data_IF_836496318826
#
_entry.id   IF_836496318826
#
_cell.length_a   1.000
_cell.length_b   1.000
_cell.length_c   1.000
_cell.angle_alpha   90.00
_cell.angle_beta   90.00
_cell.angle_gamma   90.00
#
_symmetry.space_group_name_H-M   'P 1'
#
loop_
_entity.id
_entity.type
_entity.pdbx_description
1 polymer ?
#
# COMPACT_ATOMS: atom_id res chain seq x y z
N UNK A 1 12.42 19.16 14.53
CA UNK A 1 11.88 17.83 15.33
C UNK A 1 13.21 17.02 14.30
N UNK A 2 13.75 16.20 15.49
CA UNK A 2 15.22 15.64 14.81
C UNK A 2 14.80 14.67 14.11
N UNK A 3 15.93 13.95 13.04
CA UNK A 3 15.34 12.87 12.04
C UNK A 3 15.30 11.47 12.80
N UNK A 4 15.92 11.05 14.61
CA UNK A 4 15.72 10.28 15.11
C UNK A 4 14.42 10.65 15.66
N UNK A 5 13.25 11.76 16.23
CA UNK A 5 12.42 12.05 16.74
C UNK A 5 11.51 11.55 15.77
N UNK A 6 11.28 12.22 14.13
CA UNK A 6 10.41 12.09 13.08
C UNK A 6 10.88 10.48 12.93
N UNK A 7 11.51 9.50 13.15
CA UNK A 7 11.40 8.35 12.82
C UNK A 7 10.28 7.38 13.91
N UNK A 8 10.76 7.89 14.72
CA UNK A 8 9.75 7.48 16.43
C UNK A 8 8.38 7.78 16.00
N UNK A 9 8.59 8.99 15.85
CA UNK A 9 6.96 9.36 15.45
C UNK A 9 6.14 8.63 14.01
N UNK A 10 7.06 8.17 13.04
CA UNK A 10 6.22 7.79 12.25
C UNK A 10 5.64 6.41 12.67
N UNK A 11 3.98 6.78 11.92
CA UNK A 11 3.72 7.34 10.51
C UNK A 11 2.94 8.57 11.23
N UNK A 12 2.78 8.73 12.33
CA UNK A 12 1.83 10.24 12.86
C UNK A 12 2.53 11.58 12.65
N UNK A 13 3.51 11.19 12.86
CA UNK A 13 4.23 12.49 12.28
C UNK A 13 4.70 12.82 10.59
N UNK A 14 3.74 12.37 9.87
CA UNK A 14 3.88 12.31 8.51
C UNK A 14 2.87 13.96 8.24
N UNK A 15 2.86 14.44 7.42
CA UNK A 15 2.66 15.56 6.80
C UNK A 15 1.62 14.85 5.72
N UNK A 16 -0.36 15.60 6.03
CA UNK A 16 -0.93 14.31 4.87
C UNK A 16 -1.75 16.44 5.00
N UNK A 17 -2.39 16.49 3.25
CA UNK A 17 -2.71 17.74 3.12
C UNK A 17 -4.18 17.67 3.83
N UNK A 18 -4.79 18.66 4.12
CA UNK A 18 -6.27 18.63 4.68
C UNK A 18 -7.02 18.52 3.36
N UNK A 19 -8.47 17.40 3.28
CA UNK A 19 -8.54 17.25 2.48
C UNK A 19 -8.57 16.25 1.38
N UNK A 20 -7.22 15.68 1.76
CA UNK A 20 -6.49 14.43 0.97
C UNK A 20 -6.97 13.69 1.82
N UNK A 21 -6.68 12.10 0.64
CA UNK A 21 -6.98 10.72 1.50
C UNK A 21 -6.20 10.79 2.17
N UNK A 22 -6.47 10.58 3.82
CA UNK A 22 -5.83 9.65 5.07
C UNK A 22 -5.56 8.40 4.65
N UNK A 23 -3.84 8.24 5.04
CA UNK A 23 -3.70 6.52 4.48
C UNK A 23 -4.21 6.05 5.96
N UNK A 24 -4.49 4.65 5.37
CA UNK A 24 -4.99 3.91 6.64
C UNK A 24 -3.91 2.89 6.89
N UNK A 25 -4.13 1.72 7.63
CA UNK A 25 -3.45 0.46 8.47
C UNK A 25 -2.61 -0.29 7.23
N UNK A 26 -3.58 -0.16 5.50
CA UNK A 26 -2.98 -1.40 4.80
C UNK A 26 -1.49 -0.80 4.10
N UNK A 27 -1.56 0.98 4.00
CA UNK A 27 -0.30 0.97 3.73
C UNK A 27 0.76 0.42 4.49
N UNK A 28 0.80 0.95 5.53
CA UNK A 28 1.57 0.16 6.60
C UNK A 28 1.87 -1.28 6.59
N UNK A 29 0.70 -1.94 6.74
CA UNK A 29 0.95 -3.20 6.26
C UNK A 29 1.70 -3.64 4.70
N UNK A 30 1.18 -2.92 3.64
CA UNK A 30 1.75 -3.29 2.69
C UNK A 30 3.43 -3.46 2.74
N UNK A 31 3.89 -1.57 3.24
CA UNK A 31 5.14 -1.45 3.64
C UNK A 31 5.87 -2.78 4.46
N UNK A 32 5.38 -3.13 5.41
CA UNK A 32 5.95 -4.31 6.25
C UNK A 32 5.83 -5.68 5.44
N UNK A 33 4.64 -5.61 5.06
CA UNK A 33 4.83 -6.89 3.98
C UNK A 33 6.00 -7.07 2.85
N UNK A 34 6.06 -6.13 2.17
CA UNK A 34 6.93 -5.59 0.77
C UNK A 34 8.34 -5.83 1.70
N UNK A 35 8.46 -5.41 2.60
CA UNK A 35 9.87 -5.49 3.21
C UNK A 35 10.54 -6.75 3.22
N UNK A 36 9.78 -7.47 3.62
CA UNK A 36 10.18 -9.16 3.77
C UNK A 36 10.42 -9.83 2.17
N UNK A 37 10.51 -9.47 1.69
CA UNK A 37 11.17 -9.92 -0.18
C UNK A 37 12.66 -8.34 -1.11
N UNK A 38 13.10 -9.56 -1.12
CA UNK A 38 14.72 -9.10 -1.24
C UNK A 38 14.62 -7.84 -2.58
N UNK A 39 14.93 -7.04 -3.14
CA UNK A 39 15.03 -5.47 -3.89
C UNK A 39 15.59 -4.46 -3.86
N UNK A 40 16.05 -3.43 -4.03
CA UNK A 40 16.72 -2.30 -3.72
C UNK A 40 16.08 -0.64 -4.14
N UNK A 41 15.84 -1.32 -5.61
CA UNK A 41 14.65 -0.29 -6.41
C UNK A 41 13.70 -0.50 -6.40
N UNK A 42 12.98 0.41 -5.47
CA UNK A 42 11.12 0.50 -5.45
C UNK A 42 10.51 1.89 -6.54
N UNK A 43 9.45 1.07 -6.81
CA UNK A 43 8.36 2.40 -7.30
C UNK A 43 7.36 2.21 -6.53
N UNK A 44 6.90 3.04 -5.95
CA UNK A 44 5.56 3.51 -5.48
C UNK A 44 4.17 4.06 -6.08
N UNK A 45 3.69 2.84 -6.53
CA UNK A 45 2.42 3.22 -7.36
C UNK A 45 1.11 3.91 -6.70
N UNK A 46 1.07 5.64 -6.78
CA UNK A 46 -0.34 6.06 -6.01
C UNK A 46 0.27 6.28 -4.30
N UNK A 47 1.73 6.99 -4.59
CA UNK A 47 2.52 7.17 -3.45
C UNK A 47 1.80 7.62 -1.94
N UNK A 48 0.67 8.78 -2.60
CA UNK A 48 0.11 9.74 -1.91
C UNK A 48 1.37 10.47 -0.84
N UNK A 49 1.03 10.66 0.79
CA UNK A 49 1.95 11.73 1.33
C UNK A 49 3.32 9.96 1.40
N UNK A 50 3.49 9.42 1.23
CA UNK A 50 4.65 8.14 0.80
C UNK A 50 4.60 7.11 1.87
N UNK A 51 3.11 7.23 2.81
CA UNK A 51 3.03 5.79 3.92
C UNK A 51 3.58 4.53 3.92
N UNK A 52 3.66 4.16 2.30
CA UNK A 52 3.65 2.89 1.92
C UNK A 52 5.61 2.34 1.43
N UNK A 53 5.85 3.69 0.55
CA UNK A 53 7.16 4.06 0.33
C UNK A 53 8.18 3.98 1.12
N UNK A 54 7.88 5.02 1.97
CA UNK A 54 9.02 5.37 3.30
C UNK A 54 8.78 4.35 4.47
N UNK A 55 7.39 4.41 4.73
CA UNK A 55 7.87 2.77 5.61
C UNK A 55 8.44 1.59 5.32
N UNK A 56 8.44 1.49 3.77
CA UNK A 56 9.29 0.00 3.07
C UNK A 56 10.72 0.76 3.47
N UNK A 57 11.34 1.40 3.33
CA UNK A 57 12.75 1.94 3.61
C UNK A 57 13.04 2.11 4.87
N UNK A 58 11.75 2.54 6.20
CA UNK A 58 12.13 2.38 7.70
C UNK A 58 12.20 0.93 7.91
N UNK A 59 11.18 0.24 7.81
CA UNK A 59 10.94 -1.31 7.83
C UNK A 59 12.40 -2.30 7.41
N UNK A 60 12.93 -1.68 5.85
CA UNK A 60 13.87 -2.82 5.69
C UNK A 60 15.06 -2.28 6.23
N UNK A 61 15.71 -1.26 6.57
CA UNK A 61 16.84 -0.14 7.26
C UNK A 61 18.16 -0.49 6.48
N UNK A 62 17.50 -0.53 4.90
CA UNK A 62 18.58 -0.67 3.81
C UNK A 62 19.01 0.39 3.64
N UNK A 63 20.76 0.55 3.59
CA UNK A 63 21.19 1.98 3.00
C UNK A 63 20.71 2.08 1.64
N UNK A 64 21.07 0.62 1.06
CA UNK A 64 20.97 1.24 -0.42
C UNK A 64 19.61 1.00 -1.49
N UNK A 65 18.81 0.93 -0.46
CA UNK A 65 17.50 1.39 -0.46
C UNK A 65 16.59 2.44 -1.35
N UNK A 66 16.35 2.88 -2.65
CA UNK A 66 15.90 3.73 -3.33
C UNK A 66 14.36 3.50 -3.40
N UNK A 67 13.73 4.39 -3.49
CA UNK A 67 12.44 4.32 -3.75
C UNK A 67 12.13 5.84 -4.48
N UNK A 68 10.97 5.83 -6.01
CA UNK A 68 10.66 6.99 -6.87
C UNK A 68 9.02 6.75 -6.48
N UNK A 69 8.12 7.67 -5.82
CA UNK A 69 6.65 7.78 -5.31
C UNK A 69 6.14 8.47 -6.62
N UNK A 70 5.32 8.20 -7.13
CA UNK A 70 4.10 8.73 -8.47
C UNK A 70 2.86 8.66 -7.69
N UNK A 71 2.57 9.69 -7.81
CA UNK A 71 1.04 10.12 -7.63
C UNK A 71 0.50 11.26 -8.55
N UNK A 72 -0.86 11.57 -8.86
CA UNK A 72 -1.22 12.37 -9.67
C UNK A 72 -1.82 13.85 -8.87
N UNK A 73 -1.97 13.83 -7.69
CA UNK A 73 -2.33 14.85 -6.93
C UNK A 73 -0.63 15.40 -6.74
N UNK A 74 -0.50 16.77 -6.64
CA UNK A 74 0.60 17.95 -6.55
C UNK A 74 0.59 17.85 -5.19
N UNK A 75 -0.35 18.04 -4.48
CA UNK A 75 0.12 17.96 -2.91
C UNK A 75 0.62 16.59 -2.12
N UNK A 76 -0.30 15.77 -3.03
CA UNK A 76 0.80 14.80 -2.19
C UNK A 76 1.80 14.35 -2.57
N UNK A 77 2.44 14.68 -3.46
CA UNK A 77 3.63 14.67 -4.32
C UNK A 77 4.66 15.72 -3.90
N UNK A 78 4.17 16.62 -3.05
CA UNK A 78 4.78 17.82 -1.76
C UNK A 78 4.81 17.01 -0.21
N UNK A 79 3.89 16.69 -0.21
CA UNK A 79 3.74 16.09 0.74
C UNK A 79 4.94 14.69 1.00
N UNK A 80 4.81 14.13 0.19
CA UNK A 80 5.49 13.04 0.43
C UNK A 80 7.47 13.26 0.33
N UNK A 81 7.73 14.10 -0.70
CA UNK A 81 8.98 14.69 -0.24
C UNK A 81 9.55 15.26 0.75
N UNK A 82 8.51 16.12 1.39
CA UNK A 82 8.91 16.53 2.85
C UNK A 82 8.63 15.92 3.83
N UNK A 83 7.89 14.97 3.52
CA UNK A 83 8.02 13.71 4.80
C UNK A 83 9.45 13.16 4.57
N UNK A 84 9.64 12.77 3.28
CA UNK A 84 11.02 12.24 3.19
C UNK A 84 12.44 12.90 3.84
N UNK A 85 12.12 14.20 3.63
CA UNK A 85 13.17 15.20 4.20
C UNK A 85 13.00 15.30 5.93
N UNK A 86 11.91 14.83 6.31
CA UNK A 86 11.72 14.78 7.95
C UNK A 86 12.05 13.52 8.28
N UNK A 87 12.14 12.23 7.48
CA UNK A 87 12.72 10.92 7.95
C UNK A 87 13.94 11.43 7.62
N UNK A 88 15.05 12.22 6.99
CA UNK A 88 16.22 11.60 6.95
C UNK A 88 16.40 10.99 5.29
N UNK A 89 15.48 10.82 4.59
CA UNK A 89 15.37 9.89 3.60
C UNK A 89 15.73 10.87 1.64
N UNK A 90 15.87 11.72 2.00
CA UNK A 90 15.15 12.65 1.12
C UNK A 90 16.47 12.43 0.18
N UNK A 91 17.72 11.95 0.17
CA UNK A 91 18.86 11.40 -1.05
C UNK A 91 18.38 10.02 -1.62
N UNK A 92 17.51 9.15 -0.93
CA UNK A 92 16.85 8.21 -1.39
C UNK A 92 15.70 7.73 -1.99
N UNK A 93 14.60 9.00 -1.85
CA UNK A 93 13.30 8.75 -1.77
C UNK A 93 13.15 10.20 -2.48
N UNK A 94 12.49 10.47 -3.75
CA UNK A 94 11.66 11.44 -4.70
C UNK A 94 10.45 10.92 -4.87
N UNK A 95 10.05 11.97 -4.85
CA UNK A 95 8.33 11.61 -5.43
C UNK A 95 7.94 12.26 -6.94
N UNK A 96 7.32 12.03 -7.66
CA UNK A 96 6.72 12.83 -8.94
C UNK A 96 5.44 12.64 -9.56
N UNK A 97 4.76 13.76 -10.14
CA UNK A 97 3.33 14.02 -10.45
C UNK A 97 3.12 13.46 -11.94
N UNK A 98 2.62 11.97 -11.70
CA UNK A 98 2.29 11.35 -12.72
C UNK A 98 1.10 10.48 -12.66
N UNK A 99 0.10 10.55 -13.69
CA UNK A 99 -0.53 9.55 -13.45
C UNK A 99 -0.36 7.87 -13.90
N UNK A 100 -0.58 6.82 -13.18
CA UNK A 100 -0.28 5.64 -13.41
C UNK A 100 -0.43 4.97 -14.74
N UNK A 101 -1.68 5.62 -15.55
CA UNK A 101 -2.00 5.40 -16.60
C UNK A 101 -1.29 6.16 -17.45
N UNK A 102 -0.14 6.68 -17.28
CA UNK A 102 0.52 7.69 -18.27
C UNK A 102 1.91 6.70 -17.96
N UNK A 103 2.22 6.40 -16.96
CA UNK A 103 3.95 5.58 -17.26
C UNK A 103 4.32 5.04 -18.16
N UNK A 104 3.75 4.91 -19.22
CA UNK A 104 4.00 4.46 -20.69
C UNK A 104 4.31 5.52 -21.98
N UNK A 105 4.01 6.65 -21.56
CA UNK A 105 4.21 7.55 -22.27
C UNK A 105 5.46 8.89 -22.03
N UNK A 106 5.43 8.99 -20.85
CA UNK A 106 6.18 10.25 -20.49
C UNK A 106 6.62 10.19 -19.39
N UNK A 107 7.22 9.11 -18.65
CA UNK A 107 7.66 9.17 -17.12
C UNK A 107 8.73 9.28 -16.42
N UNK A 108 9.94 9.43 -17.25
CA UNK A 108 11.50 9.75 -16.94
C UNK A 108 11.95 8.55 -16.49
N UNK A 109 11.15 6.99 -16.02
CA UNK A 109 11.26 6.14 -15.74
C UNK A 109 11.91 4.87 -16.81
N UNK A 110 12.85 4.73 -16.94
CA UNK A 110 13.04 3.66 -17.79
C UNK A 110 12.72 2.12 -17.45
N UNK A 111 11.84 1.29 -18.30
CA UNK A 111 11.34 0.46 -17.99
C UNK A 111 11.91 -0.82 -18.11
N UNK A 112 11.67 -1.81 -16.81
CA UNK A 112 12.57 -2.88 -16.67
C UNK A 112 13.08 -2.67 -15.22
N UNK A 113 13.43 -1.26 -14.85
CA UNK A 113 14.73 -0.68 -14.11
C UNK A 113 14.12 -0.88 -12.58
N UNK A 114 12.62 -1.21 -11.96
CA UNK A 114 12.93 -1.50 -10.51
C UNK A 114 12.66 -2.87 -9.92
N UNK A 115 13.55 -3.79 -8.79
CA UNK A 115 12.70 -4.58 -8.34
C UNK A 115 11.97 -4.56 -7.67
N UNK A 116 11.56 -3.85 -7.28
CA UNK A 116 10.02 -3.79 -6.34
C UNK A 116 8.65 -2.56 -7.09
N UNK A 117 7.59 -2.90 -7.12
CA UNK A 117 7.10 -2.20 -7.27
C UNK A 117 5.42 -2.43 -6.15
N UNK A 118 5.61 -1.49 -5.19
CA UNK A 118 4.23 -1.31 -4.27
C UNK A 118 2.96 -0.68 -5.34
N UNK A 119 1.93 -0.93 -4.61
CA UNK A 119 0.47 -0.42 -4.88
C UNK A 119 -0.45 -0.42 -3.76
N UNK A 120 -1.37 0.80 -3.39
CA UNK A 120 -2.29 0.29 -2.55
C UNK A 120 -3.62 1.12 -3.33
N UNK A 121 -3.59 0.41 -4.57
CA UNK A 121 -4.87 1.44 -5.49
C UNK A 121 -6.12 1.79 -4.59
N UNK A 122 -6.93 2.93 -4.91
CA UNK A 122 -8.34 2.91 -4.16
C UNK A 122 -9.30 1.93 -4.79
N UNK A 123 -9.64 1.58 -3.81
CA UNK A 123 -11.31 0.47 -3.78
C UNK A 123 -11.90 1.63 -2.77
N UNK A 124 -13.31 1.49 -3.13
CA UNK A 124 -14.53 2.14 -2.94
C UNK A 124 -14.96 0.50 -1.63
N UNK A 125 -15.38 1.10 -0.85
CA UNK A 125 -15.89 -0.29 0.30
C UNK A 125 -16.99 -0.45 -0.74
N UNK A 126 -18.40 -1.33 -0.89
CA UNK A 126 -19.07 -1.22 -0.97
C UNK A 126 -20.24 -0.50 0.03
N UNK A 127 -20.94 0.66 -0.62
CA UNK A 127 -21.63 1.19 0.73
C UNK A 127 -21.30 2.50 1.17
N UNK A 128 -19.17 2.72 1.26
CA UNK A 128 -18.89 4.22 1.93
C UNK A 128 -19.23 5.16 1.38
N UNK A 129 -19.76 6.46 1.71
CA UNK A 129 -19.84 7.35 1.15
C UNK A 129 -20.91 7.93 0.31
N UNK A 130 -21.22 9.62 0.76
CA UNK A 130 -23.03 10.42 0.31
C UNK A 130 -22.21 9.89 -1.52
N UNK A 131 -22.86 9.26 -2.65
CA UNK A 131 -23.05 9.06 -3.24
C UNK A 131 -23.18 10.39 -4.36
N UNK A 132 -22.55 10.94 -5.16
CA UNK A 132 -22.90 11.67 -6.02
C UNK A 132 -24.17 11.58 -6.53
N UNK A 133 -24.99 12.62 -6.39
CA UNK A 133 -26.36 12.07 -7.24
C UNK A 133 -26.32 11.60 -8.29
N UNK A 134 -25.27 11.73 -9.53
CA UNK A 134 -25.34 11.43 -10.73
C UNK A 134 -24.13 10.62 -11.18
N UNK A 135 -23.32 9.72 -9.84
CA UNK A 135 -22.49 8.64 -10.44
C UNK A 135 -23.35 7.55 -10.81
N UNK A 136 -23.84 6.90 -11.35
CA UNK A 136 -24.86 5.67 -11.85
C UNK A 136 -24.05 4.03 -11.14
N UNK A 137 -24.76 3.10 -10.50
CA UNK A 137 -23.63 1.93 -9.95
C UNK A 137 -23.17 1.30 -10.73
N UNK A 138 -23.23 1.86 -12.36
CA UNK A 138 -22.34 0.98 -13.70
C UNK A 138 -20.82 1.87 -13.60
N UNK A 139 -20.85 3.02 -13.68
CA UNK A 139 -19.70 4.21 -13.32
C UNK A 139 -18.87 3.95 -12.46
N UNK A 140 -19.20 3.95 -11.18
CA UNK A 140 -18.67 3.22 -9.93
C UNK A 140 -18.50 2.28 -10.05
N UNK A 141 -18.57 1.33 -10.32
CA UNK A 141 -18.13 -0.34 -10.49
C UNK A 141 -16.84 -0.06 -11.53
N UNK A 142 -17.15 0.50 -12.50
CA UNK A 142 -15.65 0.70 -13.92
C UNK A 142 -14.60 1.58 -13.44
N UNK A 143 -15.12 2.51 -12.31
CA UNK A 143 -13.90 3.15 -11.49
C UNK A 143 -13.21 2.23 -10.59
N UNK A 144 -13.50 1.39 -9.92
CA UNK A 144 -13.94 0.50 -8.71
C UNK A 144 -12.48 -0.38 -9.52
N UNK A 145 -13.14 -1.27 -10.70
CA UNK A 145 -12.48 -2.23 -11.09
C UNK A 145 -11.84 -1.78 -12.12
N UNK A 146 -11.80 -0.38 -12.64
CA UNK A 146 -10.76 -0.37 -13.61
C UNK A 146 -9.08 0.25 -13.31
N UNK A 147 -9.28 0.65 -12.04
CA UNK A 147 -7.72 1.00 -11.43
C UNK A 147 -6.91 -0.73 -11.61
N UNK A 148 -7.32 -1.59 -10.98
CA UNK A 148 -6.26 -2.20 -10.38
C UNK A 148 -5.21 -2.23 -11.55
N UNK A 149 -6.25 -3.16 -12.65
CA UNK A 149 -5.54 -3.03 -14.02
C UNK A 149 -4.18 -2.08 -14.88
N UNK A 150 -4.93 -0.28 -14.09
CA UNK A 150 -3.98 0.52 -14.79
C UNK A 150 -2.35 0.05 -13.75
N UNK A 151 -2.69 0.07 -12.74
CA UNK A 151 -1.52 -0.15 -11.42
C UNK A 151 -0.74 -1.16 -11.94
N UNK A 152 -1.54 -2.53 -12.48
CA UNK A 152 -0.58 -3.93 -12.59
C UNK A 152 -0.04 -3.50 -13.51
N UNK A 153 -0.78 -2.81 -15.09
CA UNK A 153 0.20 -2.89 -16.12
C UNK A 153 1.77 -1.60 -16.08
N UNK A 154 1.14 -0.62 -15.18
CA UNK A 154 2.40 0.31 -14.89
C UNK A 154 3.42 -0.19 -13.84
N UNK A 155 2.87 -1.39 -12.76
CA UNK A 155 4.39 -2.42 -12.15
C UNK A 155 4.88 -3.08 -13.34
N UNK A 156 4.04 -3.64 -14.35
CA UNK A 156 4.40 -5.06 -15.18
C UNK A 156 5.71 -3.68 -16.08
N UNK A 157 5.55 -2.71 -16.49
CA UNK A 157 6.31 -1.62 -17.28
C UNK A 157 7.96 -1.33 -16.54
N UNK A 158 7.50 -1.14 -15.41
CA UNK A 158 8.64 -0.62 -14.54
C UNK A 158 9.28 -1.54 -13.82
N UNK A 159 8.95 -2.63 -13.95
CA UNK A 159 10.06 -4.22 -12.75
C UNK A 159 10.55 -4.79 -14.10
N UNK A 160 11.92 -5.27 -13.37
CA UNK A 160 12.99 -5.76 -14.12
C UNK A 160 12.20 -7.27 -14.50
N UNK A 161 12.62 -7.86 -15.12
CA UNK A 161 12.24 -9.33 -15.42
C UNK A 161 12.68 -10.40 -13.76
N UNK A 162 11.39 -10.59 -13.18
CA UNK A 162 11.31 -11.57 -12.80
C UNK A 162 11.14 -10.40 -10.82
N UNK A 163 11.05 -9.54 -11.04
CA UNK A 163 10.61 -8.35 -9.61
C UNK A 163 9.57 -8.74 -9.78
N UNK A 164 9.08 -8.02 -8.59
CA UNK A 164 8.35 -8.02 -7.89
C UNK A 164 7.04 -7.00 -7.65
N UNK A 165 5.61 -7.53 -7.90
CA UNK A 165 5.06 -6.67 -7.48
C UNK A 165 4.31 -6.77 -6.17
N UNK A 166 3.85 -6.24 -4.88
CA UNK A 166 3.55 -6.06 -3.85
C UNK A 166 2.42 -4.92 -3.72
N UNK A 167 0.72 -5.77 -3.91
CA UNK A 167 -0.25 -4.75 -3.23
C UNK A 167 -1.32 -5.17 -2.23
N UNK A 168 -1.89 -4.01 -1.83
CA UNK A 168 -3.01 -4.70 -0.91
C UNK A 168 -4.50 -4.28 -1.34
N UNK A 169 -5.19 -5.23 -1.14
CA UNK A 169 -7.11 -5.16 -1.95
C UNK A 169 -7.41 -5.78 -1.00
N UNK A 170 -9.11 -5.39 -1.29
CA UNK A 170 -10.00 -6.25 -0.42
C UNK A 170 -9.83 -7.45 -0.95
N UNK A 171 -10.16 -8.85 0.14
CA UNK A 171 -10.06 -10.19 0.22
C UNK A 171 -11.89 -10.24 -0.83
N UNK A 172 -12.27 -9.74 -0.35
CA UNK A 172 -14.20 -10.31 -1.37
C UNK A 172 -13.66 -9.63 -2.88
N UNK A 173 -12.34 -8.90 -3.24
CA UNK A 173 -11.95 -8.60 -4.72
C UNK A 173 -10.85 -10.08 -5.28
N UNK A 174 -10.69 -10.98 -4.57
CA UNK A 174 -9.34 -11.62 -5.10
C UNK A 174 -9.39 -12.33 -5.80
N UNK A 175 -10.53 -12.85 -6.65
CA UNK A 175 -10.99 -13.48 -8.15
C UNK A 175 -10.82 -12.30 -9.35
N UNK A 176 -11.11 -11.09 -8.55
CA UNK A 176 -10.61 -10.21 -9.81
C UNK A 176 -8.86 -9.59 -9.49
N UNK A 177 -8.54 -9.31 -8.16
CA UNK A 177 -7.14 -9.10 -8.11
C UNK A 177 -6.47 -9.88 -8.96
N UNK A 178 -6.22 -11.55 -8.59
CA UNK A 178 -5.74 -12.60 -9.09
C UNK A 178 -5.46 -12.67 -10.85
N UNK A 179 -6.93 -12.40 -11.87
CA UNK A 179 -7.17 -12.11 -13.07
C UNK A 179 -6.59 -10.95 -13.31
N UNK A 180 -6.55 -9.70 -12.93
CA UNK A 180 -5.96 -8.61 -13.13
C UNK A 180 -4.22 -8.67 -13.01
N UNK A 181 -3.99 -9.32 -12.35
CA UNK A 181 -2.43 -9.43 -12.23
C UNK A 181 -1.80 -10.37 -13.89
N UNK A 182 -2.58 -11.59 -13.95
CA UNK A 182 -2.48 -13.14 -14.51
C UNK A 182 -2.68 -12.53 -15.85
N UNK A 183 -3.67 -11.43 -16.39
CA UNK A 183 -3.74 -10.57 -17.52
C UNK A 183 -2.89 -10.10 -18.07
N UNK A 184 -1.81 -9.26 -16.51
CA UNK A 184 -0.49 -8.63 -17.14
C UNK A 184 0.73 -9.23 -16.56
N UNK A 185 0.95 -10.27 -17.02
CA UNK A 185 1.51 -11.68 -16.80
C UNK A 185 2.59 -11.26 -15.76
N UNK A 186 2.02 -10.56 -14.53
CA UNK A 186 2.51 -10.58 -13.14
C UNK A 186 1.84 -11.97 -12.12
N UNK A 187 2.77 -13.07 -11.97
CA UNK A 187 2.23 -14.08 -11.54
C UNK A 187 2.04 -14.37 -10.04
N UNK A 188 0.93 -14.50 -9.25
CA UNK A 188 0.67 -14.27 -7.85
C UNK A 188 1.45 -15.38 -7.31
N UNK A 189 2.44 -15.25 -6.32
CA UNK A 189 3.17 -15.99 -5.85
C UNK A 189 3.14 -16.30 -4.15
N UNK A 190 2.34 -14.92 -3.12
CA UNK A 190 2.01 -15.06 -2.01
C UNK A 190 0.78 -13.88 -1.92
N UNK A 191 -0.23 -14.69 -1.16
CA UNK A 191 -0.64 -13.81 -0.38
C UNK A 191 -1.14 -14.44 1.27
N UNK A 192 -1.00 -13.11 1.68
CA UNK A 192 -1.12 -12.72 3.32
C UNK A 192 -2.87 -12.36 3.41
N UNK A 193 -3.85 -13.01 4.00
CA UNK A 193 -5.22 -12.50 3.93
C UNK A 193 -4.82 -11.79 5.52
N UNK A 194 -5.67 -10.17 5.71
CA UNK A 194 -5.82 -9.96 6.80
C UNK A 194 -6.79 -9.90 7.47
N UNK A 195 -7.48 -10.55 8.65
CA UNK A 195 -8.45 -10.01 9.21
C UNK A 195 -8.26 -9.05 10.58
N UNK A 196 -9.98 -8.90 10.80
CA UNK A 196 -9.88 -8.02 12.04
C UNK A 196 -9.80 -8.43 13.20
N UNK A 197 -10.44 -9.70 13.32
CA UNK A 197 -9.96 -10.84 14.75
C UNK A 197 -9.82 -12.02 14.24
N UNK A 198 -9.17 -13.45 14.66
CA UNK A 198 -9.11 -14.35 14.15
C UNK A 198 -10.60 -14.95 14.07
N UNK A 199 -11.69 -14.96 14.00
CA UNK A 199 -12.71 -15.36 14.16
C UNK A 199 -13.49 -14.68 13.03
N UNK A 200 -13.23 -13.77 12.09
CA UNK A 200 -13.83 -13.00 11.61
C UNK A 200 -13.01 -13.27 10.10
N UNK A 201 -14.30 -13.51 8.90
CA UNK A 201 -13.53 -13.49 7.72
C UNK A 201 -12.14 -12.23 7.68
N UNK A 202 -11.53 -12.44 6.33
CA UNK A 202 -10.23 -11.70 6.46
C UNK A 202 -11.07 -10.62 5.16
N UNK A 203 -10.69 -8.78 5.85
CA UNK A 203 -10.97 -8.04 5.18
C UNK A 203 -9.87 -7.56 3.99
N UNK A 204 -8.95 -7.63 3.96
CA UNK A 204 -7.87 -7.61 3.27
C UNK A 204 -6.93 -8.86 2.79
N UNK A 205 -6.61 -8.69 1.85
CA UNK A 205 -5.31 -9.66 1.38
C UNK A 205 -4.01 -8.77 1.14
N UNK A 206 -2.67 -8.83 1.31
CA UNK A 206 -1.55 -8.02 0.98
C UNK A 206 -0.85 -9.47 -0.21
N UNK A 207 -1.14 -9.09 -1.51
CA UNK A 207 -0.43 -10.13 -2.68
C UNK A 207 0.71 -10.03 -2.96
N UNK A 208 1.75 -10.52 -3.07
CA UNK A 208 3.24 -10.56 -3.78
C UNK A 208 3.18 -11.25 -5.23
N UNK A 209 2.86 -11.03 -6.39
CA UNK A 209 3.03 -11.00 -7.62
C UNK A 209 4.43 -11.40 -8.26
N UNK A 210 5.04 -12.11 -8.83
CA UNK A 210 6.41 -11.77 -9.96
C UNK A 210 6.12 -11.98 -11.56
N UNK A 211 6.79 -10.66 -11.93
CA UNK A 211 7.15 -10.38 -13.39
C UNK A 211 7.37 -11.57 -13.95
N UNK A 212 6.59 -11.98 -15.00
CA UNK A 212 6.63 -13.34 -16.05
C UNK A 212 7.13 -14.62 -14.85
N UNK A 213 6.61 -14.58 -13.63
CA UNK A 213 6.99 -15.74 -13.03
C UNK A 213 6.63 -17.24 -13.44
N UNK A 214 6.67 -18.11 -12.91
CA UNK A 214 6.20 -19.69 -13.17
C UNK A 214 5.05 -19.49 -11.96
N UNK A 215 3.97 -20.79 -12.58
CA UNK A 215 2.97 -20.84 -11.33
C UNK A 215 3.41 -21.50 -10.26
N UNK A 216 2.33 -21.05 -9.38
CA UNK A 216 2.65 -21.87 -7.59
C UNK A 216 2.35 -20.54 -6.45
N UNK A 217 1.34 -20.44 -6.00
CA UNK A 217 0.40 -19.81 -5.13
C UNK A 217 0.68 -20.22 -3.60
N UNK A 218 1.34 -19.57 -2.89
CA UNK A 218 1.00 -19.68 -1.12
C UNK A 218 0.20 -18.90 -0.94
N UNK A 219 -0.98 -19.52 -0.01
CA UNK A 219 -1.95 -18.79 0.89
C UNK A 219 -1.78 -18.97 2.37
N UNK A 220 -1.43 -18.15 3.16
CA UNK A 220 -1.58 -18.07 4.22
C UNK A 220 -2.46 -18.27 5.49
N UNK A 221 -2.44 -18.71 6.64
CA UNK A 221 -3.67 -17.90 7.23
C UNK A 221 -3.55 -16.63 7.76
N UNK A 222 -4.55 -16.25 8.28
CA UNK A 222 -4.74 -14.94 8.10
C UNK A 222 -4.10 -14.28 9.32
N UNK A 223 -3.53 -12.77 9.17
CA UNK A 223 -2.96 -12.11 10.18
C UNK A 223 -4.37 -11.04 11.06
N UNK A 224 -4.53 -11.96 11.86
CA UNK A 224 -5.41 -11.02 12.61
C UNK A 224 -5.04 -9.98 13.28
N UNK A 225 -5.38 -8.71 13.42
CA UNK A 225 -5.10 -7.48 13.52
C UNK A 225 -5.32 -7.17 14.77
N UNK A 226 -6.53 -7.76 15.69
CA UNK A 226 -7.29 -7.36 17.14
C UNK A 226 -7.35 -8.33 17.74
N UNK A 227 -7.39 -8.55 18.67
CA UNK A 227 -8.02 -9.65 20.08
C UNK A 227 -8.32 -8.85 21.08
N UNK A 228 -9.12 -10.34 21.68
CA UNK A 228 -9.99 -9.62 23.12
C UNK A 228 -11.21 -9.29 22.44
N UNK A 229 -12.07 -8.38 23.64
CA UNK A 229 -13.50 -8.08 22.92
C UNK A 229 -13.93 -6.87 23.80
N UNK A 230 -15.30 -5.91 23.44
CA UNK A 230 -15.08 -4.64 24.15
C UNK A 230 -14.22 -3.80 24.27
N UNK A 231 -14.18 -3.75 25.92
CA UNK A 231 -12.85 -2.10 26.13
C UNK A 231 -11.61 -3.12 26.09
N UNK A 232 -11.17 -4.63 25.86
CA UNK A 232 -10.27 -4.95 25.95
C UNK A 232 -9.23 -5.04 24.48
N UNK A 233 -10.27 -4.58 23.17
CA UNK A 233 -9.97 -4.66 22.11
C UNK A 233 -8.45 -4.00 21.68
N UNK A 234 -7.48 -4.65 21.55
CA UNK A 234 -5.92 -3.92 21.17
C UNK A 234 -5.78 -5.25 20.15
N UNK A 235 -4.12 -4.32 19.40
CA UNK A 235 -3.51 -4.75 18.13
C UNK A 235 -3.42 -6.32 18.85
N UNK A 236 -3.86 -6.94 18.35
CA UNK A 236 -2.70 -8.64 18.58
C UNK A 236 -1.38 -8.47 18.39
N UNK A 237 -0.60 -9.35 18.89
CA UNK A 237 1.33 -9.35 19.24
C UNK A 237 1.36 -9.97 17.88
N UNK A 238 0.66 -10.43 17.26
CA UNK A 238 1.33 -11.30 15.72
C UNK A 238 1.73 -9.82 14.89
N UNK A 239 0.61 -9.06 14.67
CA UNK A 239 -0.05 -7.57 14.09
C UNK A 239 1.35 -6.87 14.28
N UNK A 240 1.43 -6.43 15.57
CA UNK A 240 2.47 -5.54 16.19
C UNK A 240 4.11 -5.96 15.68
N UNK A 241 4.71 -7.51 15.78
CA UNK A 241 5.35 -8.49 14.68
C UNK A 241 5.69 -8.32 13.86
N UNK A 242 4.33 -8.15 13.21
CA UNK A 242 4.66 -8.27 11.33
C UNK A 242 4.59 -6.68 11.11
N UNK A 243 4.10 -5.86 11.68
CA UNK A 243 3.86 -4.29 11.27
C UNK A 243 4.20 -3.86 12.26
N UNK A 244 5.31 -3.16 12.71
CA UNK A 244 5.50 -2.35 14.42
C UNK A 244 4.88 -1.22 14.33
N UNK A 245 4.63 -0.86 13.07
CA UNK A 245 4.16 0.71 13.02
C UNK A 245 2.63 0.81 13.11
N UNK A 246 1.59 0.03 13.17
CA UNK A 246 0.61 -0.50 13.97
C UNK A 246 0.64 0.37 15.32
N UNK A 247 1.46 0.16 16.24
CA UNK A 247 1.57 0.32 17.70
C UNK A 247 1.49 2.17 17.47
N UNK A 248 1.85 3.26 16.53
CA UNK A 248 1.34 4.33 16.51
C UNK A 248 -0.53 4.56 16.69
N UNK A 249 -1.31 3.56 16.64
CA UNK A 249 -2.93 3.23 16.75
C UNK A 249 -3.30 2.96 18.05
N UNK A 250 -2.60 2.69 18.85
CA UNK A 250 -2.64 1.71 20.10
C UNK A 250 -3.40 2.64 21.78
N UNK A 251 -3.66 3.89 20.61
CA UNK A 251 -4.66 4.44 21.88
C UNK A 251 -6.21 3.36 22.47
N UNK A 252 -6.23 3.86 23.61
CA UNK A 252 -7.85 3.15 23.90
C UNK A 252 -8.81 3.98 22.08
N UNK A 253 -9.71 3.08 21.73
CA UNK A 253 -10.35 3.34 20.83
C UNK A 253 -11.84 4.21 21.73
N UNK A 254 -12.23 5.12 21.40
CA UNK A 254 -13.48 5.87 22.33
C UNK A 254 -14.75 4.77 21.62
N UNK A 255 -15.05 4.66 22.31
CA UNK A 255 -16.41 3.46 22.53
C UNK A 255 -17.17 4.43 21.78
N UNK A 256 -18.00 4.32 19.98
CA UNK A 256 -19.06 4.74 19.84
C UNK A 256 -20.17 4.89 20.85
N UNK A 257 -20.33 5.93 21.29
CA UNK A 257 -21.28 6.08 22.62
C UNK A 257 -22.87 5.92 21.41
N UNK A 258 -23.63 5.09 22.32
CA UNK A 258 -24.93 4.92 21.97
C UNK A 258 -25.52 6.05 21.64
N UNK A 259 -26.23 7.07 21.04
CA UNK A 259 -27.35 7.98 21.54
C UNK A 259 -27.93 7.55 20.01
#
# INVERSE_FOLDING_TARGET
>A
MSEAAARKAFPRGLAQPEGGFRFGADALLLAAFAAQVPGCRALDLGTGCGPAGLGWMLARQDPEATVLGLDKDPAMVEAARENARRLGLADRFDARLLDVRDLGTDAGLVPGSCDLVLANPPYRHPGSGRRPEHQGREAARFETDGDLPAFAAAAFLALADKGRFACVHLAERLVHVIASLAAQNLEPKYILPVSPRRDAPARQILVLARKNGRPGLRLDAPLALYEGTGPETRLSEAALRFCPFLSCNAGPRAVPGRQ
#
